data_IF_902500182846
#
_entry.id   IF_902500182846
#
_cell.length_a   1.000
_cell.length_b   1.000
_cell.length_c   1.000
_cell.angle_alpha   90.00
_cell.angle_beta   90.00
_cell.angle_gamma   90.00
#
_symmetry.space_group_name_H-M   'P 1'
#
loop_
_entity.id
_entity.type
_entity.pdbx_description
1 polymer ?
#
# COMPACT_ATOMS: atom_id res chain seq x y z
N UNK A 1 -15.23 6.59 4.45
CA UNK A 1 -14.14 6.67 5.45
C UNK A 1 -12.62 6.28 4.49
N UNK A 2 -11.49 6.53 5.03
CA UNK A 2 -10.58 6.98 4.57
C UNK A 2 -9.40 6.13 4.90
N UNK A 3 -10.12 5.18 6.28
CA UNK A 3 -9.04 4.41 7.02
C UNK A 3 -10.28 2.65 6.94
N UNK A 4 -9.27 1.85 6.66
CA UNK A 4 -9.94 0.35 6.50
C UNK A 4 -8.81 -0.33 7.59
N UNK A 5 -9.17 -1.67 7.93
CA UNK A 5 -9.19 -2.81 8.78
C UNK A 5 -7.44 -2.79 8.31
N UNK A 6 -6.79 -3.19 8.86
CA UNK A 6 -5.24 -3.26 8.48
C UNK A 6 -4.50 -2.77 8.67
N UNK A 7 -4.80 -1.64 8.33
CA UNK A 7 -4.19 0.09 7.84
C UNK A 7 -3.05 0.93 9.26
N UNK A 8 -2.16 0.58 9.26
CA UNK A 8 -1.13 1.58 10.20
C UNK A 8 -1.37 2.90 10.69
N UNK A 9 -2.34 3.42 12.08
CA UNK A 9 -2.47 4.99 12.30
C UNK A 9 -1.55 5.14 12.84
N UNK A 10 -1.98 6.54 13.20
CA UNK A 10 -0.74 7.47 14.17
C UNK A 10 -2.08 7.80 14.59
N UNK A 11 -1.66 8.54 16.28
CA UNK A 11 -3.11 8.82 16.77
C UNK A 11 -2.67 10.57 17.20
N UNK A 12 -3.13 11.34 16.62
CA UNK A 12 -3.46 13.13 16.48
C UNK A 12 -3.26 13.64 17.98
N UNK A 13 -4.33 13.50 18.87
CA UNK A 13 -5.16 14.16 19.44
C UNK A 13 -5.16 12.87 21.20
N UNK A 14 -5.52 13.65 21.94
CA UNK A 14 -5.90 12.93 23.08
C UNK A 14 -4.50 12.01 23.94
N UNK A 15 -5.24 11.53 25.05
CA UNK A 15 -3.81 10.73 26.06
C UNK A 15 -3.26 10.11 25.39
N UNK A 16 -3.12 9.25 23.91
CA UNK A 16 -2.13 8.67 23.43
C UNK A 16 -2.00 9.23 21.99
N UNK A 17 -1.62 10.45 22.45
CA UNK A 17 -1.15 11.17 21.22
C UNK A 17 -0.17 10.73 20.94
N UNK A 18 0.36 10.43 19.57
CA UNK A 18 1.98 9.80 18.85
C UNK A 18 1.94 8.71 19.07
N UNK A 19 0.85 8.00 19.35
CA UNK A 19 1.06 6.11 19.54
C UNK A 19 0.65 5.80 18.18
N UNK A 20 1.56 5.17 17.40
CA UNK A 20 0.87 4.54 15.88
C UNK A 20 0.06 2.70 16.80
N UNK A 21 -0.44 2.58 15.92
CA UNK A 21 -1.11 1.60 15.63
C UNK A 21 -1.77 0.62 14.50
N UNK A 22 -1.99 -0.69 14.76
CA UNK A 22 -2.85 -1.10 13.77
C UNK A 22 -4.14 -0.85 14.17
N UNK A 23 -5.05 -0.72 13.19
CA UNK A 23 -6.52 -0.35 12.86
C UNK A 23 -7.35 -1.95 12.99
N UNK A 24 -7.70 -2.28 13.92
CA UNK A 24 -8.31 -3.48 14.69
C UNK A 24 -9.45 -3.45 13.28
N UNK A 25 -11.01 -2.59 13.77
CA UNK A 25 -11.95 -2.43 13.64
C UNK A 25 -12.59 -1.38 13.09
N UNK A 26 -13.62 -0.89 12.29
CA UNK A 26 -13.80 0.55 11.65
C UNK A 26 -15.30 0.44 11.54
N UNK A 27 -16.03 1.42 12.31
CA UNK A 27 -17.64 1.79 12.48
C UNK A 27 -17.91 3.06 11.63
N UNK A 28 -18.31 3.31 10.30
CA UNK A 28 -18.59 4.00 8.95
C UNK A 28 -19.57 4.76 9.84
N UNK A 29 -20.71 4.25 10.62
CA UNK A 29 -21.67 4.61 10.81
C UNK A 29 -21.48 5.51 12.12
N UNK A 30 -20.70 5.48 12.82
CA UNK A 30 -20.17 5.81 14.27
C UNK A 30 -18.74 7.27 13.85
N UNK A 31 -18.51 7.03 12.46
CA UNK A 31 -17.13 7.61 12.28
C UNK A 31 -15.76 7.06 13.48
N UNK A 32 -15.65 6.02 13.73
CA UNK A 32 -14.90 5.88 14.79
C UNK A 32 -13.80 4.26 14.26
N UNK A 33 -12.85 4.78 14.81
CA UNK A 33 -11.74 3.17 14.42
C UNK A 33 -11.25 2.61 16.21
N UNK A 34 -11.25 1.65 15.76
CA UNK A 34 -10.40 1.11 17.34
C UNK A 34 -9.12 0.44 16.68
N UNK A 35 -7.78 0.81 17.67
CA UNK A 35 -6.48 0.94 17.05
C UNK A 35 -6.23 0.27 18.50
N UNK A 36 -5.35 -0.74 17.58
CA UNK A 36 -4.56 -1.28 19.10
C UNK A 36 -3.45 -0.78 19.89
N UNK A 37 -3.38 -1.65 20.73
CA UNK A 37 -2.69 -0.75 22.19
C UNK A 37 -3.40 0.80 22.56
N UNK A 38 -4.09 1.27 21.57
CA UNK A 38 -4.82 2.75 22.17
C UNK A 38 -6.35 2.94 23.02
N UNK A 39 -6.69 3.75 23.30
CA UNK A 39 -7.44 3.58 24.32
C UNK A 39 -8.46 2.20 25.27
N UNK A 40 -7.29 1.72 26.21
CA UNK A 40 -7.58 0.59 26.66
C UNK A 40 -8.64 1.01 27.73
N UNK A 41 -9.34 0.21 27.52
CA UNK A 41 -10.75 0.01 28.87
C UNK A 41 -10.50 -1.29 29.59
N UNK A 42 -10.31 -1.01 30.96
CA UNK A 42 -10.46 -2.27 31.97
C UNK A 42 -11.91 -2.18 32.25
N UNK A 43 -12.66 -3.02 31.94
CA UNK A 43 -13.97 -3.34 32.09
C UNK A 43 -14.46 -4.38 33.04
N UNK A 44 -15.07 -4.36 34.38
CA UNK A 44 -15.65 -5.11 35.12
C UNK A 44 -16.77 -6.37 34.46
N UNK A 45 -16.33 -7.30 34.38
CA UNK A 45 -17.72 -8.62 33.77
C UNK A 45 -17.62 -9.48 35.09
N UNK A 46 -19.44 -9.05 35.43
CA UNK A 46 -19.80 -10.19 36.19
C UNK A 46 -19.65 -11.58 36.12
N UNK A 47 -19.50 -12.86 36.50
CA UNK A 47 -19.79 -13.88 36.34
C UNK A 47 -21.29 -14.16 35.32
N UNK A 48 -21.51 -14.78 34.45
CA UNK A 48 -22.53 -14.91 33.86
C UNK A 48 -23.38 -16.40 34.20
N UNK A 49 -22.88 -17.31 34.17
CA UNK A 49 -22.89 -18.94 34.56
C UNK A 49 -22.64 -18.87 36.37
N UNK A 50 -23.03 -19.99 36.45
CA UNK A 50 -22.08 -20.62 37.92
C UNK A 50 -20.96 -20.97 37.87
N UNK A 51 -20.56 -21.59 36.94
CA UNK A 51 -19.26 -21.99 36.50
C UNK A 51 -18.16 -21.35 36.06
N UNK A 52 -18.45 -19.43 35.82
CA UNK A 52 -17.44 -18.69 35.44
C UNK A 52 -17.31 -17.69 36.92
N UNK A 53 -15.76 -16.88 36.95
CA UNK A 53 -15.28 -16.27 37.49
C UNK A 53 -15.74 -14.77 37.32
N UNK A 54 -16.18 -14.18 37.91
CA UNK A 54 -15.93 -12.19 37.64
C UNK A 54 -14.22 -12.06 37.31
N UNK A 55 -14.28 -11.42 36.25
CA UNK A 55 -13.23 -11.03 35.78
C UNK A 55 -13.01 -9.60 34.99
N UNK A 56 -11.76 -9.32 35.30
CA UNK A 56 -11.84 -7.71 34.53
C UNK A 56 -10.80 -7.93 33.22
N UNK A 57 -11.71 -7.51 32.14
CA UNK A 57 -10.94 -7.50 30.75
C UNK A 57 -10.90 -6.27 30.30
N UNK A 58 -9.75 -6.47 29.60
CA UNK A 58 -8.88 -5.05 28.78
C UNK A 58 -9.18 -5.05 27.38
N UNK A 59 -10.02 -3.87 26.91
CA UNK A 59 -10.00 -4.13 26.09
C UNK A 59 -9.94 -2.45 25.13
N UNK A 60 -9.51 -2.43 23.79
CA UNK A 60 -9.44 -0.82 22.66
C UNK A 60 -10.68 -0.61 22.80
N UNK A 61 -10.63 0.53 22.95
CA UNK A 61 -11.77 1.55 22.95
C UNK A 61 -12.13 2.25 21.59
N UNK A 62 -13.14 2.65 21.18
CA UNK A 62 -13.29 3.07 19.58
C UNK A 62 -12.93 4.67 19.91
N UNK A 63 -11.79 5.18 18.76
CA UNK A 63 -11.73 6.66 18.89
C UNK A 63 -12.31 7.30 17.42
N UNK A 64 -12.38 8.81 17.52
CA UNK A 64 -12.87 8.66 16.27
C UNK A 64 -11.88 8.83 15.52
N UNK A 65 -12.12 9.17 14.32
CA UNK A 65 -11.43 8.83 12.48
C UNK A 65 -10.90 10.80 12.68
N UNK A 66 -11.33 11.23 12.80
CA UNK A 66 -10.45 13.03 12.87
C UNK A 66 -9.20 12.36 13.99
N UNK A 67 -9.52 12.29 14.88
CA UNK A 67 -7.96 12.15 15.59
C UNK A 67 -7.02 10.67 15.47
N UNK A 68 -7.41 10.30 13.89
CA UNK A 68 -6.30 9.60 13.81
C UNK A 68 -5.81 9.90 12.05
N UNK A 69 -4.26 9.42 11.59
CA UNK A 69 -3.60 9.80 10.50
C UNK A 69 -2.68 8.30 9.80
N UNK A 70 -3.06 8.24 9.06
CA UNK A 70 -2.69 7.14 8.38
C UNK A 70 -1.34 7.05 7.80
N UNK A 71 -0.63 6.42 8.27
CA UNK A 71 0.84 6.04 7.94
C UNK A 71 1.11 5.68 6.83
N UNK A 72 1.73 6.00 5.81
CA UNK A 72 2.21 5.45 4.57
C UNK A 72 2.98 4.24 4.94
N UNK A 73 2.96 2.98 4.60
CA UNK A 73 3.82 2.24 4.66
C UNK A 73 5.06 2.23 3.76
N UNK A 74 4.97 3.02 2.58
CA UNK A 74 6.46 3.10 1.94
C UNK A 74 6.97 4.32 2.17
N UNK A 75 6.61 5.28 2.20
CA UNK A 75 7.35 6.67 3.38
C UNK A 75 7.56 6.57 4.61
N UNK A 76 6.81 5.82 5.44
CA UNK A 76 7.16 5.80 6.53
C UNK A 76 6.01 6.91 7.55
N UNK A 77 5.73 8.00 6.92
CA UNK A 77 5.42 9.08 7.24
C UNK A 77 4.04 9.08 7.23
N UNK A 78 3.33 10.41 8.52
CA UNK A 78 1.73 10.06 8.30
C UNK A 78 1.50 11.16 7.75
N UNK A 79 0.23 10.41 6.67
CA UNK A 79 -0.19 11.36 5.31
C UNK A 79 -2.03 11.11 5.54
N UNK A 80 -2.45 12.42 4.72
CA UNK A 80 -3.89 12.61 4.29
C UNK A 80 -3.90 11.17 3.57
N UNK A 81 -5.27 10.63 3.26
CA UNK A 81 -5.00 10.01 1.87
C UNK A 81 -5.56 10.78 1.06
N UNK A 82 -5.37 10.79 -0.12
CA UNK A 82 -6.16 11.31 -1.29
C UNK A 82 -6.91 9.60 -2.12
N UNK A 83 -7.34 10.35 -2.92
CA UNK A 83 -8.03 9.30 -3.94
C UNK A 83 -8.01 9.49 -5.65
N UNK A 84 -7.21 8.74 -6.37
CA UNK A 84 -7.01 8.65 -7.59
C UNK A 84 -7.78 7.33 -8.43
N UNK A 85 -8.50 7.90 -9.48
CA UNK A 85 -9.22 6.61 -10.21
C UNK A 85 -8.02 5.93 -11.15
N UNK A 86 -7.54 5.09 -11.30
CA UNK A 86 -6.80 3.91 -11.64
C UNK A 86 -7.78 3.01 -12.37
N UNK A 87 -7.90 2.57 -14.00
CA UNK A 87 -8.88 1.69 -14.37
C UNK A 87 -9.87 1.56 -13.68
N UNK A 88 -10.70 2.70 -13.48
CA UNK A 88 -12.13 3.11 -13.72
C UNK A 88 -12.18 2.77 -12.34
N UNK A 89 -11.22 2.51 -11.36
CA UNK A 89 -11.38 1.59 -9.66
C UNK A 89 -11.11 2.94 -8.92
N UNK A 90 -11.56 3.69 -7.86
CA UNK A 90 -11.17 4.77 -6.84
C UNK A 90 -10.26 4.21 -6.28
N UNK A 91 -8.96 4.53 -5.89
CA UNK A 91 -8.16 3.79 -5.16
C UNK A 91 -6.93 4.55 -4.28
N UNK A 92 -6.94 4.33 -3.40
CA UNK A 92 -6.33 5.68 -2.16
C UNK A 92 -4.83 5.30 -2.12
N UNK A 93 -4.10 6.50 -2.22
CA UNK A 93 -3.11 6.73 -2.89
C UNK A 93 -2.39 8.42 -1.66
N UNK A 94 -1.22 7.59 -0.83
CA UNK A 94 -0.24 8.83 -0.52
C UNK A 94 -0.42 10.24 -0.86
N UNK A 95 -0.72 11.06 0.20
CA UNK A 95 -1.33 12.77 -0.41
C UNK A 95 0.29 13.43 -0.19
N UNK A 96 1.27 12.61 -0.40
CA UNK A 96 2.40 13.56 -0.34
C UNK A 96 2.98 13.37 -1.50
N UNK A 97 3.73 14.45 -1.97
CA UNK A 97 3.46 15.11 -3.87
C UNK A 97 4.97 14.10 -3.80
N UNK A 98 5.87 13.91 -3.28
CA UNK A 98 7.52 12.85 -3.51
C UNK A 98 6.88 11.52 -3.09
N UNK A 99 5.68 10.82 -2.69
CA UNK A 99 5.94 10.13 -2.95
C UNK A 99 4.68 8.86 -3.54
N UNK A 100 3.47 9.96 -3.41
CA UNK A 100 2.29 9.24 -4.37
C UNK A 100 1.65 7.94 -4.06
N UNK A 101 2.28 6.86 -3.75
CA UNK A 101 2.33 5.41 -3.52
C UNK A 101 0.65 4.84 -2.74
N UNK A 102 0.54 3.57 -3.82
CA UNK A 102 -1.15 3.15 -3.79
C UNK A 102 -0.93 2.70 -2.72
N UNK A 103 -2.01 2.80 -1.67
CA UNK A 103 -2.28 2.56 -0.39
C UNK A 103 -2.57 1.16 -0.10
N UNK A 104 -3.47 0.69 -0.89
CA UNK A 104 -4.43 -0.30 -1.44
C UNK A 104 -3.43 -1.62 -1.37
N UNK A 105 -3.36 -2.41 -0.90
CA UNK A 105 -2.40 -4.21 -0.94
C UNK A 105 -2.74 -4.57 -1.86
N UNK A 106 -4.04 -4.66 -2.45
CA UNK A 106 -4.90 -5.37 -3.62
C UNK A 106 -4.43 -4.76 -4.98
N UNK A 107 -4.34 -3.61 -5.08
CA UNK A 107 -3.93 -3.11 -6.18
C UNK A 107 -2.72 -3.05 -6.08
N UNK A 108 -1.74 -2.95 -4.98
CA UNK A 108 -0.25 -2.36 -5.21
C UNK A 108 0.25 -4.01 -6.16
N UNK A 109 -0.11 -4.55 -5.72
CA UNK A 109 0.24 -6.08 -6.25
C UNK A 109 -0.18 -6.51 -7.27
N UNK A 110 -1.42 -5.82 -7.87
CA UNK A 110 -1.79 -5.65 -9.51
C UNK A 110 -1.09 -5.14 -10.41
N UNK A 111 -0.49 -3.81 -9.68
CA UNK A 111 -0.01 -2.78 -10.54
C UNK A 111 1.76 -3.62 -10.94
N UNK A 112 2.55 -4.03 -9.33
CA UNK A 112 3.41 -4.49 -9.41
C UNK A 112 3.54 -5.93 -10.40
N UNK A 113 2.68 -6.47 -10.69
CA UNK A 113 2.79 -7.36 -11.57
C UNK A 113 2.47 -7.12 -13.21
N UNK A 114 2.24 -6.00 -13.26
CA UNK A 114 1.70 -5.32 -14.49
C UNK A 114 3.26 -4.74 -15.28
N UNK A 115 3.61 -3.87 -14.19
CA UNK A 115 5.28 -3.78 -14.82
C UNK A 115 5.91 -4.49 -14.76
N UNK A 116 6.09 -5.66 -13.92
CA UNK A 116 7.14 -6.99 -14.07
C UNK A 116 6.74 -7.43 -15.27
N UNK A 117 5.56 -7.93 -15.90
CA UNK A 117 5.38 -8.21 -16.91
C UNK A 117 5.52 -6.98 -18.15
N UNK A 118 5.65 -6.31 -18.08
CA UNK A 118 6.15 -4.81 -19.03
C UNK A 118 7.37 -4.85 -19.63
N UNK A 119 8.54 -5.30 -18.05
CA UNK A 119 9.63 -5.79 -18.14
C UNK A 119 10.22 -7.20 -19.36
N UNK A 120 9.46 -8.02 -19.24
CA UNK A 120 9.44 -9.34 -19.60
C UNK A 120 9.18 -8.79 -21.60
N UNK A 121 8.83 -8.26 -21.46
CA UNK A 121 8.42 -8.23 -23.40
C UNK A 121 9.80 -8.29 -24.17
N UNK A 122 9.98 -8.92 -24.67
CA UNK A 122 11.33 -9.45 -25.29
C UNK A 122 11.85 -8.19 -26.79
N UNK A 123 12.96 -7.35 -26.49
CA UNK A 123 13.33 -6.73 -26.78
C UNK A 123 13.62 -7.78 -28.52
N UNK A 124 12.98 -6.69 -29.68
CA UNK A 124 12.62 -7.51 -30.61
C UNK A 124 14.22 -7.29 -31.55
N UNK A 125 14.58 -8.84 -31.31
CA UNK A 125 15.58 -8.91 -31.99
C UNK A 125 16.01 -8.04 -33.46
N UNK A 126 16.86 -6.35 -33.79
CA UNK A 126 17.02 -6.34 -34.82
C UNK A 126 17.87 -7.41 -35.70
N UNK A 127 17.47 -8.08 -36.98
CA UNK A 127 18.47 -8.69 -37.83
C UNK A 127 19.00 -7.51 -38.41
N UNK A 128 20.50 -8.26 -37.94
CA UNK A 128 21.43 -7.76 -38.47
C UNK A 128 21.51 -8.20 -39.87
N UNK A 129 20.93 -7.22 -40.87
CA UNK A 129 20.84 -7.50 -42.78
C UNK A 129 22.85 -7.74 -42.91
N UNK A 130 22.91 -8.89 -43.05
CA UNK A 130 24.17 -9.39 -43.77
C UNK A 130 24.21 -8.40 -45.17
N UNK A 131 25.71 -7.65 -45.04
CA UNK A 131 26.38 -7.46 -46.13
C UNK A 131 26.91 -8.48 -47.35
N UNK A 132 26.21 -8.68 -48.65
CA UNK A 132 26.73 -9.46 -49.33
C UNK A 132 28.12 -8.84 -49.59
N UNK A 133 29.48 -9.93 -49.87
CA UNK A 133 30.85 -9.44 -50.43
C UNK A 133 30.43 -9.28 -51.76
N UNK A 134 31.13 -7.95 -52.45
CA UNK A 134 31.09 -7.78 -54.14
C UNK A 134 32.50 -8.56 -54.37
N UNK A 135 32.32 -9.44 -55.27
CA UNK A 135 33.08 -10.30 -56.01
C UNK A 135 33.97 -9.49 -57.17
N UNK A 136 35.20 -8.64 -56.67
CA UNK A 136 35.91 -7.93 -58.00
C UNK A 136 36.82 -8.52 -58.73
N UNK A 137 36.46 -9.45 -59.70
CA UNK A 137 37.09 -9.73 -61.13
C UNK A 137 38.52 -9.04 -61.22
N UNK A 138 39.40 -9.69 -61.29
CA UNK A 138 40.82 -9.61 -61.90
C UNK A 138 40.73 -9.43 -63.41
N UNK A 139 41.40 -8.88 -64.16
CA UNK A 139 41.53 -8.91 -65.35
C UNK A 139 43.21 -7.93 -65.07
N UNK A 140 44.05 -9.39 -65.97
CA UNK A 140 45.75 -8.77 -65.91
C UNK A 140 45.59 -7.88 -67.35
N UNK A 141 46.76 -6.99 -67.29
CA UNK A 141 47.31 -6.47 -68.61
C UNK A 141 48.56 -6.97 -68.69
N UNK A 142 49.26 -7.34 -69.93
CA UNK A 142 50.44 -8.02 -70.13
C UNK A 142 50.85 -6.67 -71.23
N UNK A 143 51.94 -6.47 -71.04
CA UNK A 143 52.98 -6.05 -72.22
C UNK A 143 52.77 -4.29 -72.20
N UNK A 144 53.85 -3.79 -72.36
CA UNK A 144 55.12 -3.88 -73.07
C UNK A 144 56.23 -2.72 -72.23
#
# INVERSE_FOLDING_TARGET
MNVKVNDNVLVIAGKDKGVQGKVLATSPKANTVTVEGVRIQKKHQKARKANETSKIVEQNGPIDVSNVMFVCPVCGKATRVKHNVVDGKKVRVCGKKECGAVLDKAYSKKVAAKAAAVEEAPKKRTRKRAAKPAETAETPVEND
#
